data_IF_856821049719
#
_entry.id   IF_856821049719
#
_cell.length_a   1.000
_cell.length_b   1.000
_cell.length_c   1.000
_cell.angle_alpha   90.00
_cell.angle_beta   90.00
_cell.angle_gamma   90.00
#
_symmetry.space_group_name_H-M   'P 1'
#
loop_
_entity.id
_entity.type
_entity.pdbx_description
1 polymer ?
#
# COMPACT_ATOMS: atom_id res chain seq x y z
N UNK A 1 -15.94 55.99 0.10
CA UNK A 1 -16.20 53.89 0.01
C UNK A 1 -15.26 53.31 -0.25
N UNK A 2 -14.48 53.72 -1.47
CA UNK A 2 -13.91 52.42 -2.12
C UNK A 2 -12.17 51.94 -1.62
N UNK A 3 -11.82 52.99 -1.08
CA UNK A 3 -10.41 52.67 0.23
C UNK A 3 -10.52 52.24 0.88
N UNK A 4 -11.91 52.24 1.58
CA UNK A 4 -12.13 51.40 3.31
C UNK A 4 -11.83 49.81 2.38
N UNK A 5 -12.55 49.65 1.56
CA UNK A 5 -12.76 48.22 0.98
C UNK A 5 -11.73 47.76 0.95
N UNK A 6 -10.75 48.10 -0.15
CA UNK A 6 -9.56 48.14 -0.40
C UNK A 6 -8.62 47.52 1.03
N UNK A 7 -8.64 47.99 1.60
CA UNK A 7 -7.84 47.93 3.00
C UNK A 7 -8.01 46.66 3.43
N UNK A 8 -9.41 46.82 3.70
CA UNK A 8 -10.16 45.53 4.25
C UNK A 8 -10.25 44.06 3.39
N UNK A 9 -9.58 44.29 2.26
CA UNK A 9 -9.83 42.93 1.35
C UNK A 9 -8.22 42.94 1.37
N UNK A 10 -7.23 43.82 1.43
CA UNK A 10 -6.09 43.24 1.85
C UNK A 10 -5.57 42.79 2.57
N UNK A 11 -6.20 42.92 3.66
CA UNK A 11 -6.21 42.41 5.36
C UNK A 11 -6.57 41.19 5.17
N UNK A 12 -7.66 40.92 4.77
CA UNK A 12 -8.35 39.58 4.93
C UNK A 12 -7.32 38.40 3.76
N UNK A 13 -6.92 39.00 2.60
CA UNK A 13 -5.84 38.12 2.23
C UNK A 13 -4.36 37.86 3.08
N UNK A 14 -4.22 38.68 3.81
CA UNK A 14 -2.68 38.65 4.42
C UNK A 14 -3.08 37.93 5.81
N UNK A 15 -4.15 37.65 6.30
CA UNK A 15 -4.79 36.76 7.53
C UNK A 15 -4.69 35.15 6.68
N UNK A 16 -5.71 35.35 5.83
CA UNK A 16 -5.41 33.63 4.98
C UNK A 16 -3.94 33.30 4.30
N UNK A 17 -3.21 34.16 3.78
CA UNK A 17 -1.76 33.61 3.46
C UNK A 17 -1.06 33.38 4.95
N UNK A 18 -1.42 34.60 5.95
CA UNK A 18 -0.29 34.47 6.98
C UNK A 18 -0.23 32.37 7.49
N UNK A 19 -0.72 31.49 7.33
CA UNK A 19 -0.88 30.29 7.57
C UNK A 19 0.07 29.43 6.67
N UNK A 20 -0.33 29.65 5.09
CA UNK A 20 0.48 29.41 4.68
C UNK A 20 2.20 29.53 4.06
N UNK A 21 2.34 30.96 4.47
CA UNK A 21 3.53 31.73 4.57
C UNK A 21 4.31 31.17 5.49
N UNK A 22 3.38 30.85 7.24
CA UNK A 22 4.56 30.66 7.86
C UNK A 22 4.74 28.90 7.97
N UNK A 23 4.12 28.28 7.46
CA UNK A 23 4.60 26.80 7.18
C UNK A 23 5.68 26.74 5.93
N UNK A 24 5.70 27.80 5.14
CA UNK A 24 6.59 27.52 3.48
C UNK A 24 8.03 27.90 4.88
N UNK A 25 7.61 28.91 5.53
CA UNK A 25 9.32 29.07 6.14
C UNK A 25 9.86 28.27 7.42
N UNK A 26 8.64 27.40 7.68
CA UNK A 26 8.95 26.25 9.28
C UNK A 26 9.45 25.38 8.62
N UNK A 27 9.20 24.73 7.55
CA UNK A 27 9.28 23.78 6.54
C UNK A 27 8.75 22.82 6.67
N UNK A 28 8.82 21.66 5.79
CA UNK A 28 8.42 19.74 5.99
C UNK A 28 9.20 19.23 6.88
N UNK A 29 8.47 18.37 7.32
CA UNK A 29 9.49 17.02 8.03
C UNK A 29 10.66 16.63 7.47
N UNK A 30 11.94 16.70 8.26
CA UNK A 30 12.61 16.27 7.72
C UNK A 30 13.43 15.28 9.07
N UNK A 31 14.34 14.76 8.67
CA UNK A 31 15.30 13.86 9.78
C UNK A 31 14.20 12.80 10.66
N UNK A 32 12.65 12.33 10.25
CA UNK A 32 12.11 11.37 10.85
C UNK A 32 12.82 10.02 10.78
N UNK A 33 12.29 8.98 11.89
CA UNK A 33 12.60 7.83 11.57
C UNK A 33 12.66 6.84 10.57
N UNK A 34 11.85 7.28 9.12
CA UNK A 34 12.35 6.82 7.83
C UNK A 34 13.96 7.21 7.22
N UNK A 35 14.60 8.25 7.67
CA UNK A 35 15.68 8.67 6.95
C UNK A 35 16.91 8.78 8.43
N UNK A 36 16.67 8.17 9.44
CA UNK A 36 17.23 8.05 10.31
C UNK A 36 18.82 7.61 10.09
N UNK A 37 18.46 6.09 9.35
CA UNK A 37 19.83 5.73 8.56
C UNK A 37 19.93 5.89 7.17
N UNK A 38 20.53 6.62 6.05
CA UNK A 38 20.48 6.77 5.06
C UNK A 38 21.12 5.73 4.58
N UNK A 39 19.88 5.35 3.66
CA UNK A 39 20.50 4.06 2.57
C UNK A 39 21.28 4.26 1.89
N UNK A 40 22.41 3.10 1.54
CA UNK A 40 23.75 3.15 0.75
C UNK A 40 22.82 3.66 -0.98
N UNK A 41 21.69 2.68 -0.97
CA UNK A 41 21.29 3.04 -2.60
C UNK A 41 21.06 4.12 -2.73
N UNK A 42 21.40 5.33 -3.52
CA UNK A 42 21.21 6.69 -4.09
C UNK A 42 19.50 6.70 -4.53
N UNK A 43 19.05 5.93 -5.13
CA UNK A 43 17.70 6.04 -5.57
C UNK A 43 16.68 6.03 -4.72
N UNK A 44 17.23 4.99 -3.38
CA UNK A 44 16.29 4.52 -2.12
C UNK A 44 16.61 5.94 -1.48
N UNK A 45 17.49 6.22 -1.48
CA UNK A 45 18.16 7.30 -0.62
C UNK A 45 17.21 8.39 -1.08
N UNK A 46 17.00 8.94 -2.32
CA UNK A 46 16.23 9.79 -2.51
C UNK A 46 14.69 9.84 -2.98
N UNK A 47 13.96 8.74 -2.82
CA UNK A 47 12.89 7.81 -2.55
C UNK A 47 12.76 8.56 -1.15
N UNK A 48 13.34 8.04 -0.20
CA UNK A 48 13.01 8.35 1.02
C UNK A 48 12.75 9.79 1.75
N UNK A 49 13.79 10.37 1.26
CA UNK A 49 13.89 11.77 0.87
C UNK A 49 12.59 12.56 0.77
N UNK A 50 11.89 12.21 -0.81
CA UNK A 50 10.80 12.87 -1.01
C UNK A 50 9.79 12.59 -0.05
N UNK A 51 9.72 11.04 0.17
CA UNK A 51 8.39 10.58 1.15
C UNK A 51 8.49 11.41 2.50
N UNK A 52 9.37 11.25 3.27
CA UNK A 52 9.69 12.43 4.12
C UNK A 52 9.23 13.65 3.99
N UNK A 53 9.59 14.25 3.21
CA UNK A 53 9.49 15.57 2.98
C UNK A 53 7.84 16.09 2.83
N UNK A 54 7.31 15.03 1.72
CA UNK A 54 6.04 15.12 0.99
C UNK A 54 4.53 14.89 1.83
N UNK A 55 5.03 13.33 2.33
CA UNK A 55 4.25 12.50 2.96
C UNK A 55 4.45 12.53 4.49
N UNK A 56 5.44 12.95 5.05
CA UNK A 56 5.61 12.72 6.64
C UNK A 56 4.98 13.29 7.50
N UNK A 57 4.25 14.18 7.37
CA UNK A 57 3.27 14.68 8.38
C UNK A 57 2.10 13.43 8.77
N UNK A 58 1.52 12.93 8.16
CA UNK A 58 1.03 12.09 8.31
C UNK A 58 0.82 10.48 8.17
N UNK A 59 2.48 10.10 7.45
CA UNK A 59 2.53 8.73 7.13
C UNK A 59 3.79 8.46 7.46
N UNK A 60 4.36 9.33 8.53
CA UNK A 60 5.45 8.82 9.74
C UNK A 60 5.40 9.16 11.13
N UNK A 61 5.07 8.22 11.60
CA UNK A 61 4.65 7.91 12.96
C UNK A 61 5.91 8.51 14.02
N UNK A 62 5.54 9.53 15.33
CA UNK A 62 6.30 10.05 15.86
C UNK A 62 6.94 11.58 14.90
N UNK A 63 6.19 11.85 13.62
CA UNK A 63 6.63 13.31 13.05
C UNK A 63 5.80 14.43 13.92
N UNK A 64 6.41 15.43 14.08
CA UNK A 64 5.96 16.76 14.76
C UNK A 64 4.43 17.42 13.93
N UNK A 65 3.18 17.37 14.88
CA UNK A 65 2.38 17.86 13.96
C UNK A 65 2.70 19.62 13.67
N UNK A 66 2.08 20.36 12.77
CA UNK A 66 2.53 21.58 12.35
C UNK A 66 2.09 22.71 14.03
N UNK A 67 2.19 23.35 14.13
CA UNK A 67 1.93 23.95 15.53
C UNK A 67 0.60 24.24 16.11
N UNK A 68 -0.62 24.44 14.84
CA UNK A 68 -2.01 25.07 14.85
C UNK A 68 -2.74 23.92 15.09
N UNK A 69 -2.24 22.90 15.23
CA UNK A 69 -2.94 21.30 14.72
C UNK A 69 -3.27 21.17 16.26
N UNK A 70 -2.72 22.13 17.93
CA UNK A 70 -3.40 22.04 18.94
C UNK A 70 -4.53 22.94 19.05
N UNK A 71 -4.71 23.63 17.96
CA UNK A 71 -6.23 25.09 18.35
C UNK A 71 -7.34 23.97 18.08
N UNK A 72 -8.75 24.62 19.23
CA UNK A 72 -9.73 23.84 18.76
C UNK A 72 -10.39 23.38 17.96
N UNK A 73 -9.82 24.41 16.75
CA UNK A 73 -10.86 24.38 15.50
C UNK A 73 -9.46 23.30 14.63
N UNK A 74 -8.87 22.83 14.98
CA UNK A 74 -7.82 22.19 14.17
C UNK A 74 -7.82 20.93 14.38
N UNK A 75 -8.16 20.75 15.90
CA UNK A 75 -7.19 19.64 16.56
C UNK A 75 -7.59 18.86 16.27
N UNK A 76 -9.04 18.23 16.52
CA UNK A 76 -10.01 17.08 15.89
C UNK A 76 -9.91 16.42 14.81
N UNK A 77 -9.44 17.45 13.84
CA UNK A 77 -9.71 16.79 12.14
C UNK A 77 -8.26 16.24 11.46
N UNK A 78 -6.93 17.25 12.20
CA UNK A 78 -5.72 17.06 12.33
C UNK A 78 -5.75 15.72 12.64
N UNK A 79 -5.59 15.41 13.97
CA UNK A 79 -5.42 13.93 14.55
C UNK A 79 -6.19 12.51 13.71
N UNK A 80 -7.27 12.95 13.45
CA UNK A 80 -8.13 11.87 12.79
C UNK A 80 -7.80 11.76 11.56
N UNK A 81 -6.89 12.81 10.55
CA UNK A 81 -6.45 12.41 9.66
C UNK A 81 -5.13 11.35 9.45
N UNK A 82 -4.51 12.16 10.25
CA UNK A 82 -3.44 11.38 10.87
C UNK A 82 -3.63 9.83 11.38
N UNK A 83 -4.61 9.85 12.19
CA UNK A 83 -4.73 8.47 12.44
C UNK A 83 -5.07 7.38 11.00
N UNK A 84 -6.12 8.27 10.73
CA UNK A 84 -6.15 7.04 9.18
C UNK A 84 -5.50 7.00 8.37
N UNK A 85 -4.46 7.94 8.57
CA UNK A 85 -3.60 7.88 7.46
C UNK A 85 -2.47 6.70 7.50
N UNK A 86 -1.75 6.31 9.09
CA UNK A 86 -0.89 5.60 9.10
C UNK A 86 -1.68 4.30 9.60
N UNK A 87 -3.05 4.55 9.50
CA UNK A 87 -3.70 2.90 9.88
C UNK A 87 -3.91 2.02 8.12
N UNK A 88 -3.63 3.37 7.10
CA UNK A 88 -3.08 3.13 6.12
C UNK A 88 -1.95 2.41 5.50
N UNK A 89 -0.99 3.32 5.83
CA UNK A 89 0.66 2.90 5.30
C UNK A 89 1.18 4.06 6.92
N UNK A 90 2.12 3.29 7.62
CA UNK A 90 3.02 3.48 7.99
C UNK A 90 4.83 3.79 7.09
N UNK A 91 5.38 4.72 6.58
CA UNK A 91 6.17 4.57 5.89
C UNK A 91 7.47 3.90 6.65
N UNK A 92 7.96 4.45 7.67
CA UNK A 92 8.84 4.24 8.73
C UNK A 92 8.64 2.71 9.01
N UNK A 93 7.95 2.35 9.19
CA UNK A 93 7.49 0.85 9.36
C UNK A 93 7.46 -0.10 8.08
N UNK A 94 6.63 0.19 7.22
CA UNK A 94 6.96 0.06 6.04
C UNK A 94 7.81 -0.33 5.00
N UNK A 95 8.99 0.66 4.86
CA UNK A 95 10.07 0.56 4.20
C UNK A 95 11.83 0.50 4.67
N UNK A 96 11.49 0.52 6.18
CA UNK A 96 12.78 0.46 7.16
C UNK A 96 12.71 -1.04 7.22
N UNK A 97 12.77 -2.21 6.43
CA UNK A 97 12.72 -3.18 6.73
C UNK A 97 14.23 -4.09 7.37
N UNK A 98 14.02 -5.33 7.69
CA UNK A 98 15.39 -5.72 8.07
C UNK A 98 16.48 -5.68 7.15
N UNK A 99 17.84 -5.87 7.68
CA UNK A 99 18.64 -6.21 6.75
C UNK A 99 18.77 -6.87 5.52
N UNK A 100 18.71 -6.40 3.99
CA UNK A 100 18.16 -7.41 2.95
C UNK A 100 17.11 -7.63 2.51
N UNK A 101 16.00 -6.97 3.21
CA UNK A 101 14.64 -7.23 2.99
C UNK A 101 14.28 -6.10 1.69
N UNK A 102 13.31 -6.12 1.08
CA UNK A 102 12.50 -5.51 0.35
C UNK A 102 11.22 -4.73 0.83
N UNK A 103 10.50 -3.76 0.62
CA UNK A 103 9.40 -2.88 0.76
C UNK A 103 8.64 -4.01 -0.07
N UNK A 104 7.39 -4.16 1.30
CA UNK A 104 6.11 -5.26 0.13
C UNK A 104 5.58 -4.52 -1.29
N UNK A 105 5.62 -5.46 -2.32
CA UNK A 105 4.66 -5.08 -3.80
C UNK A 105 3.27 -4.39 -3.45
N UNK A 106 2.31 -4.40 -2.89
CA UNK A 106 1.87 -3.98 -2.25
C UNK A 106 1.81 -2.33 -1.59
N UNK A 107 2.98 -2.35 -1.12
CA UNK A 107 3.16 -0.75 -0.71
C UNK A 107 4.23 -0.01 -1.49
N UNK A 108 4.45 -0.52 -2.98
CA UNK A 108 5.68 0.01 -3.39
C UNK A 108 4.10 0.38 -4.87
N UNK A 109 3.18 -0.61 -4.74
CA UNK A 109 1.77 -0.34 -5.78
C UNK A 109 0.96 0.82 -5.08
N UNK A 110 0.86 1.03 -4.06
CA UNK A 110 0.41 2.24 -3.02
C UNK A 110 0.77 3.14 -3.10
N UNK A 111 1.83 3.66 -3.20
CA UNK A 111 2.60 4.80 -3.11
C UNK A 111 2.66 5.20 -5.19
N UNK A 112 2.91 4.27 -6.00
CA UNK A 112 2.65 4.12 -7.45
C UNK A 112 1.47 5.03 -7.99
N UNK A 113 0.35 4.16 -7.69
CA UNK A 113 -0.89 4.38 -7.37
C UNK A 113 -1.13 5.75 -7.37
N UNK A 114 -0.67 6.50 -5.66
CA UNK A 114 -1.09 7.76 -5.86
C UNK A 114 -0.08 8.89 -6.35
N UNK A 115 1.27 8.70 -6.81
CA UNK A 115 1.91 9.23 -7.62
C UNK A 115 1.17 9.64 -8.89
N UNK A 116 0.98 8.26 -9.89
CA UNK A 116 -0.01 8.38 -10.89
C UNK A 116 -1.54 9.56 -10.83
N UNK A 117 -1.92 9.20 -9.82
CA UNK A 117 -3.36 9.59 -9.68
C UNK A 117 -3.36 10.93 -9.09
N UNK A 118 -2.25 11.40 -8.61
CA UNK A 118 -1.92 13.25 -7.91
C UNK A 118 -3.08 13.39 -6.93
N UNK A 119 -3.55 12.33 -5.63
CA UNK A 119 -4.22 12.49 -4.95
C UNK A 119 -3.86 12.55 -3.68
N UNK A 120 -2.58 12.52 -3.77
CA UNK A 120 -1.41 12.60 -2.54
C UNK A 120 -0.32 13.69 -2.59
N UNK A 121 0.08 14.83 -1.33
CA UNK A 121 -0.85 15.24 -0.46
C UNK A 121 -2.00 15.48 -1.06
N UNK A 122 -3.23 15.41 -0.03
CA UNK A 122 -4.56 15.99 -0.45
C UNK A 122 -4.69 17.37 -0.36
N UNK A 123 -5.23 17.90 -1.33
CA UNK A 123 -5.80 19.38 -1.79
C UNK A 123 -5.92 20.24 -0.45
N UNK A 124 -6.53 20.16 0.69
CA UNK A 124 -6.96 20.72 2.12
C UNK A 124 -5.67 20.56 2.69
N UNK A 125 -4.38 19.57 2.39
CA UNK A 125 -3.37 19.82 3.16
C UNK A 125 -2.57 20.94 1.98
N UNK A 126 -2.62 20.29 1.12
CA UNK A 126 -1.50 21.39 0.25
C UNK A 126 -1.91 22.58 0.33
N UNK A 127 -3.11 23.29 0.42
CA UNK A 127 -4.01 24.54 0.73
C UNK A 127 -3.05 25.07 1.95
N UNK A 128 -2.47 24.53 2.87
CA UNK A 128 -2.01 25.73 4.03
C UNK A 128 -0.32 24.64 3.71
N UNK A 129 -0.14 24.20 2.69
CA UNK A 129 1.11 23.32 2.68
C UNK A 129 2.12 23.72 1.21
N UNK A 130 2.44 24.41 0.77
CA UNK A 130 2.25 24.30 -0.80
C UNK A 130 3.46 23.70 -1.36
N UNK A 131 4.99 23.81 -0.65
CA UNK A 131 5.67 23.08 -0.97
C UNK A 131 5.49 21.95 -0.64
N UNK A 132 4.58 21.20 -0.11
CA UNK A 132 4.56 19.96 -0.02
C UNK A 132 3.77 19.14 -1.07
N UNK A 133 3.44 19.50 -1.88
CA UNK A 133 3.01 18.97 -3.17
C UNK A 133 4.00 18.71 -4.12
N UNK A 134 3.80 17.17 -4.43
CA UNK A 134 4.71 16.75 -5.82
C UNK A 134 5.47 17.12 -6.66
N UNK A 135 6.48 17.68 -7.08
CA UNK A 135 7.32 18.38 -8.51
C UNK A 135 6.79 16.95 -9.27
N UNK A 136 6.77 17.47 -10.62
CA UNK A 136 7.58 16.27 -11.43
C UNK A 136 8.74 15.73 -11.31
N UNK A 137 9.99 16.29 -11.08
CA UNK A 137 11.46 15.37 -10.37
C UNK A 137 10.54 14.60 -9.33
N UNK A 138 9.96 15.02 -8.13
CA UNK A 138 9.91 14.05 -7.41
C UNK A 138 8.61 12.70 -7.61
N UNK A 139 7.82 12.96 -8.54
CA UNK A 139 7.41 12.02 -9.08
C UNK A 139 8.16 11.26 -9.94
N UNK A 140 9.02 11.82 -10.28
CA UNK A 140 9.81 10.63 -11.56
C UNK A 140 10.78 9.80 -10.81
N UNK A 141 11.25 10.67 -9.50
CA UNK A 141 12.50 9.70 -8.52
C UNK A 141 11.52 8.91 -7.75
N UNK A 142 10.49 8.64 -7.31
CA UNK A 142 9.37 8.00 -6.40
C UNK A 142 9.10 6.65 -7.86
N UNK A 143 9.18 6.95 -9.20
CA UNK A 143 8.46 5.99 -10.09
C UNK A 143 9.49 5.77 -10.37
N UNK A 144 10.86 5.96 -10.12
CA UNK A 144 12.19 5.19 -10.78
C UNK A 144 12.65 4.44 -10.07
N UNK A 145 12.29 4.34 -8.40
CA UNK A 145 12.68 3.76 -7.39
C UNK A 145 11.57 2.87 -7.10
N UNK A 146 10.78 2.97 -7.33
CA UNK A 146 9.68 1.43 -7.61
C UNK A 146 9.95 0.43 -8.73
N UNK A 147 10.12 1.26 -9.73
CA UNK A 147 10.79 0.53 -10.74
C UNK A 147 12.16 -0.58 -10.33
N UNK A 148 12.93 0.24 -10.19
CA UNK A 148 14.11 -0.03 -9.31
C UNK A 148 13.88 -1.59 -8.07
N UNK A 149 13.03 -1.07 -7.53
CA UNK A 149 12.80 -2.17 -6.30
C UNK A 149 12.08 -3.31 -6.87
N UNK A 150 10.89 -3.44 -7.69
CA UNK A 150 10.50 -4.07 -8.63
C UNK A 150 11.27 -5.10 -9.29
N UNK A 151 12.32 -4.59 -10.07
CA UNK A 151 13.78 -5.16 -11.10
C UNK A 151 14.35 -6.05 -10.38
N UNK A 152 14.47 -5.53 -8.93
CA UNK A 152 15.81 -6.10 -8.07
C UNK A 152 15.31 -7.26 -7.59
N UNK A 153 14.21 -7.24 -6.87
CA UNK A 153 13.72 -8.14 -5.56
C UNK A 153 12.37 -8.77 -6.44
N UNK A 154 11.54 -8.57 -7.62
CA UNK A 154 10.67 -9.10 -7.36
C UNK A 154 10.49 -9.83 -9.24
N UNK A 155 11.17 -8.93 -10.23
CA UNK A 155 11.18 -9.63 -11.34
C UNK A 155 11.69 -10.85 -12.03
N UNK A 156 11.18 -11.31 -12.31
CA UNK A 156 11.49 -13.11 -13.33
C UNK A 156 11.70 -13.29 -14.40
N UNK A 157 12.85 -13.27 -14.92
CA UNK A 157 13.46 -13.41 -16.22
C UNK A 157 12.65 -13.81 -16.93
N UNK A 158 11.65 -15.09 -16.75
CA UNK A 158 10.68 -15.45 -17.98
C UNK A 158 9.53 -14.82 -18.04
N UNK A 159 9.37 -13.14 -17.68
CA UNK A 159 8.63 -12.64 -17.83
C UNK A 159 9.06 -11.40 -18.41
N UNK A 160 8.17 -10.56 -20.21
CA UNK A 160 8.71 -9.83 -21.12
C UNK A 160 9.57 -8.68 -19.92
N UNK A 161 10.84 -8.14 -20.57
CA UNK A 161 10.94 -7.22 -20.07
C UNK A 161 10.19 -5.97 -19.68
N UNK A 162 9.56 -5.40 -20.39
CA UNK A 162 8.24 -4.61 -20.69
C UNK A 162 7.44 -4.43 -19.50
N UNK A 163 7.34 -6.24 -18.97
CA UNK A 163 6.46 -5.99 -17.92
C UNK A 163 6.87 -6.43 -16.52
N UNK A 164 8.17 -6.35 -16.49
CA UNK A 164 9.28 -7.16 -15.60
C UNK A 164 8.88 -6.08 -14.27
N UNK A 165 8.59 -4.70 -14.19
CA UNK A 165 8.68 -4.23 -13.19
C UNK A 165 7.11 -3.66 -12.91
N UNK A 166 5.77 -4.12 -13.98
CA UNK A 166 4.96 -3.68 -13.70
C UNK A 166 4.61 -4.35 -12.05
N UNK A 167 3.48 -3.14 -11.58
CA UNK A 167 2.57 -4.06 -10.85
C UNK A 167 1.64 -5.27 -10.69
N UNK A 168 1.41 -5.14 -12.15
CA UNK A 168 0.39 -6.27 -12.55
C UNK A 168 1.71 -7.15 -13.22
N UNK A 169 1.73 -8.40 -12.95
CA UNK A 169 2.71 -9.33 -13.68
C UNK A 169 1.93 -10.72 -13.78
N UNK A 170 2.29 -11.42 -15.35
CA UNK A 170 1.47 -12.51 -15.93
C UNK A 170 2.10 -13.50 -14.55
N UNK A 171 1.01 -14.53 -14.53
CA UNK A 171 1.39 -15.95 -13.60
C UNK A 171 2.05 -16.33 -14.09
N UNK A 172 3.22 -17.30 -13.32
CA UNK A 172 4.14 -18.10 -14.19
C UNK A 172 3.75 -19.53 -14.60
N UNK A 173 3.66 -20.07 -16.10
CA UNK A 173 3.32 -20.98 -16.73
C UNK A 173 2.96 -22.57 -15.69
N UNK A 174 4.22 -22.72 -15.15
CA UNK A 174 4.53 -23.34 -14.15
C UNK A 174 5.16 -23.06 -12.73
N UNK A 175 4.95 -23.82 -11.70
CA UNK A 175 5.57 -24.30 -10.77
C UNK A 175 6.27 -25.23 -10.64
N UNK A 176 7.74 -24.80 -10.19
CA UNK A 176 8.36 -26.38 -10.22
C UNK A 176 8.43 -27.54 -8.87
N UNK A 177 7.75 -28.49 -8.94
CA UNK A 177 7.26 -29.58 -8.33
C UNK A 177 7.77 -30.96 -8.92
N UNK A 178 7.69 -31.65 -7.78
CA UNK A 178 7.97 -33.21 -8.19
C UNK A 178 6.15 -33.74 -8.78
N UNK A 179 7.13 -34.51 -9.72
CA UNK A 179 5.61 -34.98 -10.83
C UNK A 179 4.81 -36.37 -9.83
N UNK A 180 5.94 -36.81 -9.18
CA UNK A 180 5.41 -38.26 -8.15
C UNK A 180 4.44 -37.54 -6.86
N UNK A 181 4.91 -36.28 -6.64
CA UNK A 181 4.00 -35.59 -5.37
C UNK A 181 2.90 -35.43 -5.84
N UNK A 182 2.70 -34.76 -6.93
CA UNK A 182 1.69 -33.84 -7.98
C UNK A 182 0.61 -35.22 -7.83
N UNK A 183 1.05 -36.26 -8.56
CA UNK A 183 0.18 -37.48 -8.70
C UNK A 183 -0.59 -38.05 -7.15
N UNK A 184 0.70 -37.86 -6.25
CA UNK A 184 -0.28 -38.48 -4.81
C UNK A 184 -1.04 -37.25 -4.15
N UNK A 185 -0.60 -36.40 -4.54
CA UNK A 185 -1.17 -34.87 -4.17
C UNK A 185 -2.71 -34.60 -5.03
N UNK A 186 -3.17 -34.98 -6.16
CA UNK A 186 -4.29 -35.33 -6.82
C UNK A 186 -4.92 -36.42 -6.36
N UNK A 187 -4.59 -37.40 -5.88
CA UNK A 187 -5.30 -39.00 -5.76
C UNK A 187 -5.85 -38.27 -4.15
N UNK A 188 -4.79 -37.74 -3.53
CA UNK A 188 -5.41 -37.17 -2.21
C UNK A 188 -6.44 -36.12 -1.84
N UNK A 189 -6.29 -35.15 -3.28
CA UNK A 189 -7.56 -34.26 -3.08
C UNK A 189 -9.08 -35.11 -3.64
N UNK A 190 -8.80 -35.98 -4.32
CA UNK A 190 -10.05 -36.48 -4.40
C UNK A 190 -10.63 -37.55 -3.91
N UNK A 191 -9.59 -38.11 -2.70
CA UNK A 191 -9.91 -38.97 -1.80
C UNK A 191 -10.85 -38.93 -0.63
N UNK A 192 -11.89 -39.44 -0.52
CA UNK A 192 -13.41 -38.99 0.65
C UNK A 192 -13.21 -39.39 1.53
N UNK A 193 -11.33 -40.66 1.78
CA UNK A 193 -11.28 -40.89 2.99
C UNK A 193 -10.68 -40.05 3.70
N UNK A 194 -10.38 -39.36 3.40
CA UNK A 194 -9.97 -37.99 3.99
C UNK A 194 -10.91 -37.43 5.42
N UNK A 195 -12.20 -37.48 4.94
CA UNK A 195 -13.67 -37.14 5.93
C UNK A 195 -13.71 -37.77 6.82
N UNK A 196 -14.17 -37.56 7.90
CA UNK A 196 -14.56 -38.21 9.16
C UNK A 196 -15.76 -39.04 8.58
N UNK A 197 -16.09 -39.61 8.03
CA UNK A 197 -17.61 -39.90 7.66
C UNK A 197 -17.17 -40.86 6.27
N UNK A 198 -16.47 -40.47 5.27
CA UNK A 198 -16.17 -40.75 4.05
C UNK A 198 -16.94 -40.61 3.19
N UNK A 199 -17.55 -39.47 3.08
CA UNK A 199 -18.64 -38.95 2.38
C UNK A 199 -17.69 -37.48 1.43
N UNK A 200 -16.82 -36.66 1.96
CA UNK A 200 -16.20 -35.75 1.35
C UNK A 200 -15.20 -35.65 1.23
N UNK A 201 -14.16 -34.96 -0.33
CA UNK A 201 -12.90 -34.70 -0.22
C UNK A 201 -12.69 -33.01 -0.43
N UNK A 202 -11.44 -32.49 -0.77
CA UNK A 202 -11.27 -31.00 -0.82
C UNK A 202 -12.04 -30.99 -2.21
N UNK A 203 -11.94 -32.09 -3.18
CA UNK A 203 -12.79 -31.52 -4.54
C UNK A 203 -14.40 -31.43 -4.35
N UNK A 204 -14.72 -31.99 -3.07
CA UNK A 204 -16.06 -31.57 -2.92
C UNK A 204 -16.51 -30.09 -2.73
N UNK A 205 -15.79 -28.98 -1.95
CA UNK A 205 -16.04 -27.79 -1.62
C UNK A 205 -15.02 -26.90 -3.16
N UNK A 206 -14.06 -27.85 -3.36
CA UNK A 206 -12.68 -27.25 -4.24
C UNK A 206 -13.03 -27.90 -5.57
N UNK A 207 -13.80 -27.61 -6.43
CA UNK A 207 -14.59 -28.36 -7.52
C UNK A 207 -13.40 -28.17 -8.76
N UNK A 208 -12.47 -28.40 -9.16
CA UNK A 208 -11.77 -27.45 -10.38
C UNK A 208 -12.42 -27.58 -11.50
N UNK A 209 -13.75 -28.12 -11.78
CA UNK A 209 -14.23 -28.00 -12.82
C UNK A 209 -15.13 -26.56 -13.33
N UNK A 210 -15.55 -25.95 -11.90
CA UNK A 210 -16.23 -25.02 -11.15
C UNK A 210 -15.57 -24.01 -10.97
N UNK A 211 -14.69 -23.75 -11.41
CA UNK A 211 -12.99 -22.40 -10.66
C UNK A 211 -12.54 -22.95 -9.53
N UNK A 212 -12.75 -24.12 -9.13
CA UNK A 212 -11.96 -24.30 -7.50
C UNK A 212 -12.45 -23.73 -6.66
N UNK A 213 -14.22 -24.16 -6.80
CA UNK A 213 -15.29 -23.78 -5.69
C UNK A 213 -16.48 -24.55 -5.78
N UNK A 214 -16.66 -24.60 -4.35
CA UNK A 214 -18.96 -25.42 -4.40
C UNK A 214 -19.22 -24.14 -5.21
N UNK A 215 -19.32 -23.15 -5.27
CA UNK A 215 -20.48 -22.53 -5.55
C UNK A 215 -21.37 -22.23 -5.04
N UNK A 216 -21.45 -22.17 -3.83
CA UNK A 216 -22.50 -21.97 -2.96
C UNK A 216 -22.21 -20.83 -1.73
N UNK A 217 -23.11 -20.23 -1.26
CA UNK A 217 -23.26 -19.07 0.16
C UNK A 217 -21.71 -19.55 0.81
N UNK A 218 -21.75 -20.87 1.43
CA UNK A 218 -21.24 -21.39 2.44
C UNK A 218 -21.04 -22.61 2.03
N UNK A 219 -19.92 -23.50 2.07
CA UNK A 219 -19.69 -25.19 2.03
C UNK A 219 -20.71 -25.91 2.83
N UNK A 220 -21.69 -26.85 2.25
CA UNK A 220 -21.90 -28.35 3.10
C UNK A 220 -21.23 -29.12 3.45
N UNK A 221 -20.73 -29.56 4.79
CA UNK A 221 -19.70 -30.55 5.54
C UNK A 221 -20.11 -31.61 5.69
N UNK A 222 -19.86 -32.55 6.38
CA UNK A 222 -20.26 -34.30 6.85
C UNK A 222 -21.47 -33.84 7.45
N UNK A 223 -22.15 -34.97 7.73
CA UNK A 223 -23.79 -34.85 8.20
C UNK A 223 -24.75 -33.37 7.53
N UNK A 224 -24.38 -33.17 6.69
CA UNK A 224 -25.20 -31.40 5.76
C UNK A 224 -25.06 -30.23 6.63
N UNK A 225 -23.66 -30.38 7.48
CA UNK A 225 -23.42 -29.36 8.29
C UNK A 225 -22.97 -27.79 7.18
N UNK A 226 -23.74 -26.72 7.35
CA UNK A 226 -23.02 -25.81 6.51
C UNK A 226 -21.77 -24.69 7.35
N UNK A 227 -21.19 -24.75 6.86
CA UNK A 227 -19.67 -23.51 7.42
C UNK A 227 -20.38 -22.23 7.31
N UNK A 228 -19.25 -21.58 8.36
CA UNK A 228 -19.90 -20.12 8.43
C UNK A 228 -19.44 -19.44 7.33
N UNK A 229 -18.69 -19.68 6.23
CA UNK A 229 -17.54 -19.33 5.14
C UNK A 229 -17.76 -19.60 3.90
N UNK A 230 -17.83 -18.81 2.96
CA UNK A 230 -17.70 -19.20 1.41
C UNK A 230 -16.43 -20.05 1.22
N UNK A 231 -16.64 -21.13 0.55
CA UNK A 231 -15.10 -21.53 -0.05
C UNK A 231 -14.22 -21.07 -1.02
N UNK A 232 -13.00 -20.28 -0.71
CA UNK A 232 -12.36 -19.70 -1.88
C UNK A 232 -11.81 -20.71 -2.68
N UNK A 233 -11.48 -20.23 -3.83
CA UNK A 233 -11.11 -20.73 -4.69
C UNK A 233 -9.52 -21.52 -4.94
N UNK A 234 -9.29 -22.81 -4.91
CA UNK A 234 -7.71 -23.35 -5.13
C UNK A 234 -7.12 -22.88 -6.23
N UNK A 235 -7.47 -22.24 -6.86
CA UNK A 235 -6.67 -21.70 -8.33
C UNK A 235 -6.49 -20.12 -7.74
N UNK A 236 -4.60 -20.36 -8.26
CA UNK A 236 -3.69 -19.68 -7.75
C UNK A 236 -2.95 -19.22 -6.43
N UNK A 237 -4.18 -20.02 -5.14
CA UNK A 237 -4.17 -20.24 -4.17
C UNK A 237 -2.42 -20.21 -3.66
N UNK A 238 -1.29 -21.15 -4.32
CA UNK A 238 -0.26 -20.87 -3.74
C UNK A 238 0.28 -19.61 -4.03
N UNK A 239 0.20 -18.51 -4.47
CA UNK A 239 0.46 -17.04 -4.36
C UNK A 239 0.10 -15.71 -3.47
N UNK A 240 -1.19 -16.77 -2.96
CA UNK A 240 -1.76 -15.53 -1.65
C UNK A 240 -0.59 -15.81 -0.11
N UNK A 241 -0.25 -15.05 0.35
CA UNK A 241 0.48 -14.30 0.89
C UNK A 241 0.43 -15.27 2.72
N UNK A 242 -1.18 -15.29 2.92
CA UNK A 242 -1.68 -16.37 3.94
C UNK A 242 -2.92 -17.24 3.25
N UNK A 243 -3.34 -18.41 3.58
CA UNK A 243 -4.37 -18.68 3.34
C UNK A 243 -5.23 -18.43 4.20
N UNK A 244 -6.53 -18.83 3.65
CA UNK A 244 -8.45 -18.04 4.36
C UNK A 244 -8.35 -17.07 4.43
N UNK A 245 -9.67 -17.07 4.78
CA UNK A 245 -10.24 -15.21 4.76
C UNK A 245 -9.08 -14.23 5.87
#
# INVERSE_FOLDING_TARGET
>A
MVKKWGVLLVFLIAVLLALPVINLLLGLPSHTPLTASVPADKEVARAFEVIEKNCGHCHIAGTPAPFYAEWPVARNPVRQDVEQALARVDFAQALVTAPGAAPSEPVLAKIEHQVQRGQMPPGRYVALHWNAALSDGEKAALNGWIRHMRLQHYARPEIPEKLRANNLRPIPASIKTDPSKVRLGEALYHDVRLSGDNTISCATCHDLTKGGTDQLPVSVGIRGQKGPINAPTVFNAAFQFAQFW
#
